data_IF_018892198474
#
_entry.id   IF_018892198474
#
_cell.length_a   1.000
_cell.length_b   1.000
_cell.length_c   1.000
_cell.angle_alpha   90.00
_cell.angle_beta   90.00
_cell.angle_gamma   90.00
#
_symmetry.space_group_name_H-M   'P 1'
#
loop_
_entity.id
_entity.type
_entity.pdbx_description
1 polymer ?
#
# COMPACT_ATOMS: atom_id res chain seq x y z
N UNK A 1 -5.67 -19.49 12.97
CA UNK A 1 -5.61 -17.75 12.46
C UNK A 1 -5.13 -16.87 13.56
N UNK A 2 -4.22 -16.54 13.24
CA UNK A 2 -3.53 -15.43 14.93
C UNK A 2 -4.17 -13.92 15.14
N UNK A 3 -4.16 -13.39 16.14
CA UNK A 3 -4.81 -12.38 16.25
C UNK A 3 -4.06 -11.59 16.77
N UNK A 4 -4.02 -10.41 15.91
CA UNK A 4 -2.56 -9.40 16.60
C UNK A 4 -3.44 -8.54 17.27
N UNK A 5 -3.11 -7.82 18.44
CA UNK A 5 -3.78 -6.97 19.27
C UNK A 5 -2.70 -5.67 18.84
N UNK A 6 -3.35 -4.35 17.85
CA UNK A 6 -2.43 -3.47 17.65
C UNK A 6 -1.96 -2.55 19.43
N UNK A 7 -3.15 -2.19 20.05
CA UNK A 7 -3.00 -1.57 21.18
C UNK A 7 -1.92 -2.13 22.26
N UNK A 8 -1.67 -3.95 22.48
CA UNK A 8 -0.73 -4.46 23.23
C UNK A 8 0.61 -4.26 22.53
N UNK A 9 0.58 -4.46 21.14
CA UNK A 9 1.54 -4.60 20.12
C UNK A 9 2.58 -2.93 20.11
N UNK A 10 1.63 -1.98 19.96
CA UNK A 10 2.48 -0.53 19.89
C UNK A 10 3.41 -0.29 20.53
N UNK A 11 3.81 -0.91 22.01
CA UNK A 11 5.13 -0.27 22.37
C UNK A 11 6.10 -0.86 22.21
N UNK A 12 5.92 -2.33 21.63
CA UNK A 12 7.26 -2.83 20.70
C UNK A 12 7.23 -2.66 19.46
N UNK A 13 6.03 -2.42 18.36
CA UNK A 13 6.46 -2.36 17.41
C UNK A 13 6.56 -1.11 16.61
N UNK A 14 6.00 -0.22 17.82
CA UNK A 14 5.44 1.40 17.09
C UNK A 14 4.05 1.30 15.90
N UNK A 15 3.61 0.19 16.23
CA UNK A 15 2.44 0.29 15.15
C UNK A 15 1.30 1.33 15.04
N UNK A 16 1.19 1.59 13.85
CA UNK A 16 0.36 2.70 13.70
C UNK A 16 -0.53 2.16 12.52
N UNK A 17 -1.95 2.30 12.98
CA UNK A 17 -2.99 2.01 11.79
C UNK A 17 -3.34 3.59 10.98
N UNK A 18 -3.42 3.57 10.11
CA UNK A 18 -3.85 4.91 9.12
C UNK A 18 -5.30 4.33 8.47
N UNK A 19 -6.25 5.16 8.53
CA UNK A 19 -7.69 4.96 7.15
C UNK A 19 -6.75 4.79 5.77
N UNK A 20 -6.98 4.09 5.10
CA UNK A 20 -6.60 4.01 3.93
C UNK A 20 -7.05 5.07 2.70
N UNK A 21 -7.78 6.32 3.16
CA UNK A 21 -7.77 7.75 2.17
C UNK A 21 -6.50 8.27 2.22
N UNK A 22 -6.64 8.85 0.98
CA UNK A 22 -5.75 9.31 0.11
C UNK A 22 -5.21 10.78 1.14
N UNK A 23 -5.57 10.92 2.11
CA UNK A 23 -5.58 12.61 2.40
C UNK A 23 -4.54 11.43 4.32
N UNK A 24 -4.52 11.25 4.90
CA UNK A 24 -4.88 10.04 5.77
C UNK A 24 -3.09 9.49 5.88
N UNK A 25 -3.05 8.92 4.38
CA UNK A 25 -2.02 7.98 3.20
C UNK A 25 -1.09 9.18 3.01
N UNK A 26 -1.56 10.01 2.56
CA UNK A 26 -0.32 11.35 2.39
C UNK A 26 0.07 11.91 3.79
N UNK A 27 -0.35 12.25 4.99
CA UNK A 27 -0.23 13.16 5.77
C UNK A 27 1.02 12.33 6.96
N UNK A 28 0.37 10.57 6.95
CA UNK A 28 1.24 9.35 7.07
C UNK A 28 2.88 9.65 6.80
N UNK A 29 2.71 9.55 5.46
CA UNK A 29 4.30 9.47 4.56
C UNK A 29 4.69 10.70 4.60
N UNK A 30 4.14 11.55 4.83
CA UNK A 30 4.61 13.21 5.01
C UNK A 30 5.14 13.34 6.08
N UNK A 31 4.68 12.80 7.06
CA UNK A 31 5.34 12.76 8.46
C UNK A 31 6.38 11.69 8.72
N UNK A 32 6.18 10.21 8.33
CA UNK A 32 7.23 9.31 8.77
C UNK A 32 8.18 8.75 7.98
N UNK A 33 8.23 9.42 6.58
CA UNK A 33 9.57 9.74 5.33
C UNK A 33 9.17 10.61 4.63
N UNK A 34 9.47 11.95 5.09
CA UNK A 34 9.55 12.91 4.36
C UNK A 34 10.30 13.55 3.54
N UNK A 35 11.59 12.81 3.74
CA UNK A 35 12.73 12.56 2.54
C UNK A 35 12.34 11.90 1.34
N UNK A 36 11.78 10.74 1.21
CA UNK A 36 11.37 10.17 0.69
C UNK A 36 9.80 10.78 -0.31
N UNK A 37 8.71 10.69 0.40
CA UNK A 37 7.60 11.20 -0.17
C UNK A 37 7.55 12.45 0.65
N UNK A 38 7.85 13.73 0.57
CA UNK A 38 7.68 14.99 0.88
C UNK A 38 5.89 15.19 0.67
N UNK A 39 5.56 16.55 0.94
CA UNK A 39 3.79 16.95 1.04
C UNK A 39 3.68 17.08 -0.44
N UNK A 40 4.99 17.89 -1.60
CA UNK A 40 4.63 18.66 -2.82
C UNK A 40 4.40 17.27 -3.59
N UNK A 41 4.85 15.87 -3.06
CA UNK A 41 4.73 15.14 -3.82
C UNK A 41 3.67 14.26 -3.93
N UNK A 42 3.39 14.59 -2.59
CA UNK A 42 1.89 13.42 -1.68
C UNK A 42 0.94 14.34 -2.72
N UNK A 43 0.97 16.10 -3.05
CA UNK A 43 -0.23 16.60 -3.14
C UNK A 43 0.01 16.28 -4.90
N UNK A 44 0.71 15.69 -5.58
CA UNK A 44 0.54 15.75 -7.04
C UNK A 44 -0.38 13.90 -6.87
N UNK A 45 0.21 13.16 -6.72
CA UNK A 45 0.45 11.46 -6.58
C UNK A 45 -0.84 10.81 -5.66
N UNK A 46 -1.34 11.53 -4.71
CA UNK A 46 -2.16 11.10 -3.76
C UNK A 46 -3.87 11.73 -4.07
N UNK A 47 -4.33 11.54 -5.89
CA UNK A 47 -5.96 11.96 -6.08
C UNK A 47 -5.87 10.63 -7.25
N UNK A 48 -7.43 10.93 -7.11
CA UNK A 48 -7.95 9.48 -7.58
C UNK A 48 -7.76 9.31 -9.26
N UNK A 49 -7.27 10.81 -9.64
CA UNK A 49 -6.64 10.83 -11.03
C UNK A 49 -5.36 10.61 -11.61
N UNK A 50 -4.83 10.78 -10.36
CA UNK A 50 -3.38 10.05 -10.76
C UNK A 50 -2.84 9.34 -10.34
N UNK A 51 -3.84 8.25 -9.30
CA UNK A 51 -3.82 6.52 -9.05
C UNK A 51 -4.44 5.99 -10.11
N UNK A 52 -5.38 6.51 -11.13
CA UNK A 52 -5.89 5.83 -12.27
C UNK A 52 -5.22 6.05 -13.25
N UNK A 53 -4.33 6.44 -13.73
CA UNK A 53 -3.12 6.56 -14.52
C UNK A 53 -1.91 6.03 -13.99
N UNK A 54 -1.95 5.47 -12.63
CA UNK A 54 -0.80 4.83 -12.11
C UNK A 54 -0.80 3.46 -12.07
N UNK A 55 -2.17 3.26 -11.65
CA UNK A 55 -2.80 1.79 -11.54
C UNK A 55 -2.64 1.52 -13.65
N UNK A 56 -2.96 2.20 -14.06
CA UNK A 56 -3.10 1.65 -15.46
C UNK A 56 -1.52 1.61 -16.22
N UNK A 57 -0.73 2.17 -16.07
CA UNK A 57 0.53 2.02 -16.45
C UNK A 57 1.38 0.91 -15.75
N UNK A 58 1.15 0.73 -14.70
CA UNK A 58 1.45 -0.55 -13.69
C UNK A 58 0.58 -1.61 -14.00
N UNK A 59 -0.41 -1.96 -14.64
CA UNK A 59 -1.20 -3.01 -15.57
C UNK A 59 -0.27 -3.02 -16.69
N UNK A 60 0.25 -2.28 -17.42
CA UNK A 60 0.56 -1.96 -19.10
C UNK A 60 1.85 -3.01 -19.33
N UNK A 61 2.65 -2.49 -17.65
CA UNK A 61 3.51 -2.87 -17.19
C UNK A 61 3.73 -4.16 -17.09
N UNK A 62 2.63 -4.86 -16.00
CA UNK A 62 2.40 -6.73 -15.45
C UNK A 62 2.17 -7.37 -17.49
N UNK A 63 1.03 -6.63 -17.68
CA UNK A 63 1.05 -7.48 -19.47
C UNK A 63 1.72 -7.21 -20.64
N UNK A 64 2.80 -6.57 -20.65
CA UNK A 64 3.87 -6.35 -21.64
C UNK A 64 4.69 -7.29 -21.10
N UNK A 65 5.04 -7.77 -19.89
CA UNK A 65 5.73 -8.89 -19.56
C UNK A 65 7.23 -7.78 -18.47
N UNK A 66 6.68 -6.57 -18.65
CA UNK A 66 8.09 -6.08 -17.95
C UNK A 66 8.27 -6.07 -16.77
N UNK A 67 6.99 -6.47 -15.38
CA UNK A 67 6.70 -6.54 -14.27
C UNK A 67 6.50 -8.26 -14.85
N UNK A 68 7.16 -8.97 -13.49
CA UNK A 68 7.13 -10.72 -13.27
C UNK A 68 5.63 -10.79 -13.19
N UNK A 69 5.23 -9.97 -12.35
CA UNK A 69 3.42 -9.88 -11.77
C UNK A 69 2.67 -8.88 -10.98
N UNK A 70 1.80 -8.82 -11.17
CA UNK A 70 0.62 -7.97 -10.11
C UNK A 70 0.78 -7.37 -8.86
N UNK A 71 1.69 -8.48 -8.04
CA UNK A 71 3.08 -7.80 -6.53
C UNK A 71 4.06 -7.54 -6.84
N UNK A 72 4.73 -7.54 -8.41
CA UNK A 72 5.82 -7.04 -8.35
C UNK A 72 6.38 -5.39 -7.47
N UNK A 73 7.30 -5.41 -7.21
CA UNK A 73 7.58 -3.87 -6.45
C UNK A 73 9.08 -3.77 -7.38
N UNK A 74 9.55 -4.11 -8.19
CA UNK A 74 11.06 -4.03 -8.76
C UNK A 74 11.11 -2.90 -9.20
N UNK A 75 11.18 -1.49 -8.30
CA UNK A 75 11.41 0.09 -9.11
C UNK A 75 11.60 -0.35 -10.43
N UNK A 76 12.96 -0.68 -11.11
CA UNK A 76 13.97 -0.68 -12.38
C UNK A 76 12.63 -1.40 -13.47
N UNK A 77 12.66 -2.61 -13.06
CA UNK A 77 12.20 -2.71 -14.21
C UNK A 77 10.66 -2.58 -14.65
N UNK A 78 9.63 -1.01 -13.61
CA UNK A 78 9.12 -0.53 -14.01
C UNK A 78 9.29 0.87 -14.57
N UNK A 79 10.74 1.63 -14.54
CA UNK A 79 12.01 2.37 -14.98
C UNK A 79 11.69 2.02 -16.36
N UNK A 80 12.18 0.84 -16.62
CA UNK A 80 12.58 0.34 -18.15
C UNK A 80 11.71 0.57 -18.82
N UNK A 81 9.97 -0.05 -18.36
CA UNK A 81 8.75 -0.10 -18.95
C UNK A 81 8.44 2.02 -19.27
N UNK A 82 8.83 2.50 -18.40
CA UNK A 82 8.24 3.62 -18.48
C UNK A 82 9.04 4.59 -19.33
N UNK A 83 10.40 4.10 -19.82
CA UNK A 83 11.09 4.55 -20.80
C UNK A 83 10.91 4.29 -22.12
N UNK A 84 10.01 3.05 -22.26
CA UNK A 84 9.34 2.70 -23.60
C UNK A 84 7.85 3.84 -23.96
N UNK A 85 7.55 4.48 -23.16
CA UNK A 85 6.39 5.61 -23.34
C UNK A 85 6.44 6.69 -23.79
N UNK A 86 5.80 7.27 -24.14
CA UNK A 86 5.89 9.20 -24.88
C UNK A 86 5.57 10.16 -23.58
N UNK A 87 4.96 9.35 -22.20
CA UNK A 87 5.37 9.93 -20.83
C UNK A 87 6.52 11.40 -21.55
N UNK A 88 6.42 12.80 -20.29
CA UNK A 88 7.38 13.35 -20.15
C UNK A 88 7.84 12.92 -19.02
N UNK A 89 9.46 12.98 -18.73
CA UNK A 89 10.70 12.92 -18.05
C UNK A 89 9.63 12.99 -16.19
N UNK A 90 9.29 14.06 -16.62
CA UNK A 90 8.70 14.64 -15.07
C UNK A 90 7.21 13.41 -14.60
N UNK A 91 6.28 13.16 -15.67
CA UNK A 91 5.71 12.15 -15.38
C UNK A 91 6.04 10.87 -15.11
N UNK A 92 6.66 10.26 -16.08
CA UNK A 92 8.22 9.04 -15.43
C UNK A 92 8.28 9.12 -13.61
N UNK A 93 9.10 10.16 -13.45
CA UNK A 93 9.80 10.08 -12.53
C UNK A 93 8.42 10.11 -11.51
N UNK A 94 7.71 11.41 -11.48
CA UNK A 94 6.41 10.79 -10.63
C UNK A 94 5.51 9.38 -10.58
N UNK A 95 5.63 8.86 -11.28
CA UNK A 95 4.81 7.31 -11.53
C UNK A 95 6.10 6.06 -11.02
N UNK A 96 7.10 6.65 -11.02
CA UNK A 96 8.12 5.77 -10.40
C UNK A 96 8.49 6.18 -8.89
N UNK A 97 8.54 7.01 -8.74
CA UNK A 97 7.88 7.90 -6.93
C UNK A 97 6.90 7.28 -6.37
N UNK A 98 5.61 7.04 -7.49
CA UNK A 98 4.72 6.29 -6.91
C UNK A 98 5.25 4.88 -6.33
N UNK A 99 5.44 4.07 -7.72
CA UNK A 99 5.89 2.75 -6.92
C UNK A 99 6.59 2.55 -5.71
N UNK A 100 7.77 3.35 -5.44
CA UNK A 100 8.12 3.23 -4.61
C UNK A 100 7.60 3.56 -3.26
N UNK A 101 6.27 4.46 -3.77
CA UNK A 101 5.55 4.58 -2.38
C UNK A 101 4.70 3.36 -1.96
N UNK A 102 4.35 2.79 -3.38
CA UNK A 102 3.78 1.46 -3.06
C UNK A 102 4.51 0.43 -1.75
N UNK A 103 5.77 0.26 -2.49
CA UNK A 103 6.97 -0.33 -2.20
C UNK A 103 6.60 -0.67 -0.48
N UNK A 104 6.80 0.58 -0.08
CA UNK A 104 7.12 1.14 1.21
C UNK A 104 6.14 1.56 2.17
N UNK A 105 4.91 1.75 1.48
CA UNK A 105 3.66 2.31 2.06
C UNK A 105 2.47 1.15 2.11
N UNK A 106 2.52 0.31 0.97
CA UNK A 106 1.63 -0.48 0.80
C UNK A 106 0.31 0.15 -0.29
N UNK A 107 0.22 0.99 -0.42
CA UNK A 107 -0.84 1.69 -1.22
C UNK A 107 -0.88 1.02 -2.70
N UNK A 108 -1.15 0.26 -3.47
CA UNK A 108 -1.04 -0.80 -4.55
C UNK A 108 -1.70 0.14 -5.43
N UNK A 109 -1.85 -0.69 -6.89
CA UNK A 109 -2.58 -0.17 -7.79
C UNK A 109 -3.86 0.13 -7.67
N UNK A 110 -4.43 -0.81 -6.50
CA UNK A 110 -6.28 -0.95 -6.61
C UNK A 110 -6.38 -0.13 -5.63
N UNK A 111 -5.71 0.30 -5.04
CA UNK A 111 -5.74 0.86 -3.88
C UNK A 111 -6.99 2.53 -4.43
N UNK A 112 -7.82 2.79 -3.63
CA UNK A 112 -8.82 4.22 -4.30
C UNK A 112 -8.99 4.94 -3.57
N UNK A 113 -7.90 5.39 -2.15
CA UNK A 113 -8.01 6.16 -1.50
C UNK A 113 -8.98 6.88 -0.83
N UNK A 114 -10.15 6.01 -0.58
CA UNK A 114 -11.59 6.33 -0.23
C UNK A 114 -11.58 5.42 1.11
N UNK A 115 -10.77 4.67 1.73
CA UNK A 115 -10.94 4.14 3.23
C UNK A 115 -11.57 2.75 2.68
N UNK A 116 -11.90 2.42 1.51
CA UNK A 116 -13.02 1.11 1.71
C UNK A 116 -11.98 0.05 0.89
N UNK A 117 -12.08 -1.22 0.98
CA UNK A 117 -11.22 -2.15 -0.30
C UNK A 117 -12.17 -2.66 -1.10
N UNK A 118 -12.05 -1.81 -2.37
CA UNK A 118 -12.78 -2.24 -3.82
C UNK A 118 -13.47 -3.85 -3.56
N UNK A 119 -14.80 -3.80 -3.90
CA UNK A 119 -15.33 -5.55 -4.48
C UNK A 119 -14.74 -5.56 -5.74
N UNK A 120 -14.54 -7.15 -5.64
CA UNK A 120 -14.19 -7.07 -7.07
C UNK A 120 -15.35 -9.12 -7.47
N UNK A 121 -16.19 -8.96 -6.37
CA UNK A 121 -17.25 -9.93 -6.64
C UNK A 121 -18.06 -10.31 -7.61
N UNK A 122 -17.87 -10.92 -8.66
CA UNK A 122 -18.86 -10.60 -10.12
C UNK A 122 -20.76 -10.69 -9.33
N UNK A 123 -21.41 -9.51 -9.77
CA UNK A 123 -22.52 -9.64 -9.27
C UNK A 123 -23.27 -9.61 -8.32
N UNK A 124 -22.45 -8.97 -7.33
CA UNK A 124 -22.57 -8.41 -5.75
C UNK A 124 -23.68 -7.28 -5.89
N UNK A 125 -23.55 -6.60 -6.64
CA UNK A 125 -24.33 -5.41 -6.58
C UNK A 125 -23.58 -4.06 -6.11
N UNK A 126 -22.49 -4.43 -5.22
CA UNK A 126 -21.58 -3.62 -4.12
C UNK A 126 -20.15 -3.53 -4.91
N UNK A 127 -19.62 -1.75 -4.83
CA UNK A 127 -18.60 -1.59 -5.19
C UNK A 127 -17.26 -1.43 -4.27
N UNK A 128 -17.94 -1.67 -3.30
CA UNK A 128 -16.98 -1.36 -2.01
C UNK A 128 -17.63 -2.27 -0.64
N UNK A 129 -16.44 -3.07 0.10
CA UNK A 129 -16.78 -3.63 0.90
C UNK A 129 -16.21 -3.30 2.19
N UNK A 130 -15.13 -4.22 3.29
CA UNK A 130 -14.86 -3.25 4.51
C UNK A 130 -13.82 -2.17 4.54
N UNK A 131 -14.09 -1.51 5.84
CA UNK A 131 -12.64 -0.70 5.84
C UNK A 131 -11.16 -0.93 5.68
N UNK A 132 -10.86 -0.43 5.21
CA UNK A 132 -8.88 -0.65 5.01
C UNK A 132 -7.92 -0.18 5.65
N UNK A 133 -7.20 -0.34 6.97
CA UNK A 133 -6.43 0.47 7.12
C UNK A 133 -5.06 -0.13 6.76
N UNK A 134 -4.04 0.90 6.51
CA UNK A 134 -2.57 0.33 6.34
C UNK A 134 -2.00 0.57 7.89
N UNK A 135 -0.92 -0.49 8.21
CA UNK A 135 -0.53 -0.71 9.52
C UNK A 135 1.08 -0.66 9.29
N UNK A 136 1.68 0.52 10.06
CA UNK A 136 3.00 0.64 9.80
C UNK A 136 3.62 0.19 10.97
N UNK A 137 4.48 -0.99 11.00
CA UNK A 137 5.14 -1.07 12.20
C UNK A 137 7.36 -0.33 11.85
N UNK A 138 7.21 0.59 13.15
CA UNK A 138 8.72 1.08 13.10
C UNK A 138 9.24 -0.36 13.53
N UNK A 139 9.31 -1.11 14.08
CA UNK A 139 10.21 -1.84 14.42
C UNK A 139 9.71 -3.47 14.01
N UNK A 140 10.58 -4.29 13.32
CA UNK A 140 9.78 -5.30 13.05
C UNK A 140 10.45 -6.32 14.32
N UNK A 141 9.31 -6.81 14.79
CA UNK A 141 9.36 -8.14 15.63
C UNK A 141 8.85 -9.44 15.28
N UNK A 142 9.09 -10.48 16.07
CA UNK A 142 8.75 -11.71 15.53
C UNK A 142 8.10 -12.59 16.49
N UNK A 143 6.88 -13.63 16.49
CA UNK A 143 5.71 -13.51 17.12
C UNK A 143 6.00 -14.07 18.51
N UNK A 144 6.89 -14.55 19.06
CA UNK A 144 7.67 -15.03 20.35
C UNK A 144 7.31 -13.61 21.15
N UNK A 145 8.25 -12.52 20.78
CA UNK A 145 7.94 -11.14 21.07
C UNK A 145 6.90 -10.73 21.83
N UNK A 146 5.42 -10.67 20.45
CA UNK A 146 4.34 -10.25 20.67
C UNK A 146 3.46 -11.54 21.98
N UNK A 147 3.98 -12.50 21.82
CA UNK A 147 3.20 -13.63 22.77
C UNK A 147 3.51 -13.46 24.05
N UNK A 148 5.24 -13.21 24.34
CA UNK A 148 5.52 -12.76 25.63
C UNK A 148 5.07 -11.39 26.11
N UNK A 149 4.43 -10.28 25.34
CA UNK A 149 3.73 -9.12 25.88
C UNK A 149 2.08 -9.48 25.69
N UNK A 150 1.85 -10.57 25.32
CA UNK A 150 -0.01 -11.50 25.25
C UNK A 150 -0.32 -10.39 24.65
N UNK A 151 0.12 -9.75 23.30
CA UNK A 151 -0.63 -9.23 22.03
C UNK A 151 -0.82 -9.93 20.74
N UNK A 152 -0.47 -11.41 21.27
CA UNK A 152 -1.74 -12.50 20.01
C UNK A 152 -2.67 -13.20 20.75
N UNK A 153 -3.53 -13.57 20.15
CA UNK A 153 -3.99 -14.57 20.45
C UNK A 153 -4.61 -15.77 19.09
N UNK A 154 -4.65 -17.14 19.65
CA UNK A 154 -4.48 -18.10 18.36
C UNK A 154 -5.88 -18.23 18.41
N UNK A 155 -6.61 -18.08 16.96
CA UNK A 155 -7.92 -18.57 16.80
C UNK A 155 -7.64 -19.74 16.43
N UNK A 156 -7.90 -21.10 17.27
CA UNK A 156 -7.88 -22.45 16.90
C UNK A 156 -9.29 -22.39 16.45
N UNK A 157 -9.82 -22.79 15.16
CA UNK A 157 -10.98 -22.88 14.65
C UNK A 157 -10.70 -25.02 15.09
N UNK A 158 -11.51 -25.24 16.24
CA UNK A 158 -11.68 -26.98 15.91
C UNK A 158 -12.42 -27.78 15.13
N UNK A 159 -11.57 -27.89 13.83
CA UNK A 159 -12.16 -28.67 12.47
C UNK A 159 -12.32 -30.12 13.20
N UNK A 160 -13.77 -30.54 13.65
CA UNK A 160 -14.06 -31.45 13.86
C UNK A 160 -14.73 -31.89 12.25
#
# INVERSE_FOLDING_TARGET
>A
MIVIDTEKAEPLTGVKSVPATFDKVSEFANRELPKKFPKQFTDTVMTPEFQDQYGWHYQEAVDSGALENKWSTKVNDFEDYLDTTDLSETEKKLLKQRMQMQDKVGNNQYYEGNGLTRDKIAGSGNHYGAVETLNFERQPVNLQQLEEVGAIAYVSKGFK
#
